data_IF_923788636296
#
_entry.id   IF_923788636296
#
_cell.length_a   1.000
_cell.length_b   1.000
_cell.length_c   1.000
_cell.angle_alpha   90.00
_cell.angle_beta   90.00
_cell.angle_gamma   90.00
#
_symmetry.space_group_name_H-M   'P 1'
#
loop_
_entity.id
_entity.type
_entity.pdbx_description
1 polymer ?
#
# COMPACT_ATOMS: atom_id res chain seq x y z
N UNK A 1 -18.17 21.73 7.75
CA UNK A 1 -19.16 22.10 6.57
C UNK A 1 -19.59 23.52 6.03
N UNK A 2 -20.06 23.72 7.03
CA UNK A 2 -20.38 25.29 7.12
C UNK A 2 -19.37 26.55 6.53
N UNK A 3 -18.54 26.27 6.53
CA UNK A 3 -17.03 27.37 6.26
C UNK A 3 -16.56 26.78 4.50
N UNK A 4 -16.62 25.41 4.53
CA UNK A 4 -16.40 25.07 3.19
C UNK A 4 -17.28 25.25 1.96
N UNK A 5 -18.88 24.96 2.58
CA UNK A 5 -19.79 25.73 1.51
C UNK A 5 -19.88 26.79 1.04
N UNK A 6 -19.39 27.80 2.04
CA UNK A 6 -19.50 29.75 2.08
C UNK A 6 -18.12 29.81 0.87
N UNK A 7 -17.20 29.05 1.35
CA UNK A 7 -16.02 29.14 0.44
C UNK A 7 -16.19 28.69 -1.05
N UNK A 8 -16.87 27.58 -1.51
CA UNK A 8 -17.41 26.90 -2.64
C UNK A 8 -18.65 27.93 -3.61
N UNK A 9 -19.38 28.64 -2.57
CA UNK A 9 -20.60 29.13 -2.66
C UNK A 9 -19.73 30.78 -3.40
N UNK A 10 -18.66 31.14 -2.78
CA UNK A 10 -17.93 32.59 -3.15
C UNK A 10 -17.16 32.20 -4.63
N UNK A 11 -16.42 31.25 -4.38
CA UNK A 11 -16.02 30.87 -5.82
C UNK A 11 -16.79 30.76 -6.85
N UNK A 12 -17.15 30.11 -6.94
CA UNK A 12 -18.78 29.92 -7.54
C UNK A 12 -19.68 31.46 -8.47
N UNK A 13 -19.35 31.83 -7.38
CA UNK A 13 -20.04 33.72 -7.26
C UNK A 13 -19.61 34.55 -8.04
N UNK A 14 -17.56 34.12 -7.77
CA UNK A 14 -16.38 34.85 -8.74
C UNK A 14 -16.36 34.40 -9.87
N UNK A 15 -17.45 33.31 -10.75
CA UNK A 15 -17.41 33.17 -11.90
C UNK A 15 -16.20 31.67 -12.08
N UNK A 16 -15.34 31.12 -11.32
CA UNK A 16 -14.46 30.18 -10.61
C UNK A 16 -15.87 29.18 -11.26
N UNK A 17 -14.61 27.83 -12.16
CA UNK A 17 -15.25 26.92 -12.54
C UNK A 17 -15.21 25.58 -11.32
N UNK A 18 -16.67 25.30 -10.95
CA UNK A 18 -16.42 24.64 -9.39
C UNK A 18 -15.42 23.06 -9.57
N UNK A 19 -15.01 23.01 -9.96
CA UNK A 19 -13.63 21.89 -9.78
C UNK A 19 -12.44 22.75 -9.18
N UNK A 20 -12.39 24.40 -9.38
CA UNK A 20 -11.39 24.98 -8.92
C UNK A 20 -11.93 25.30 -6.98
N UNK A 21 -13.37 25.45 -7.37
CA UNK A 21 -13.91 26.17 -5.84
C UNK A 21 -13.38 24.53 -4.74
N UNK A 22 -13.43 23.18 -5.15
CA UNK A 22 -12.90 22.14 -4.47
C UNK A 22 -11.09 22.66 -4.37
N UNK A 23 -10.25 23.04 -4.79
CA UNK A 23 -9.37 22.81 -4.71
C UNK A 23 -8.91 22.90 -2.83
N UNK A 24 -8.14 21.97 -2.77
CA UNK A 24 -7.42 21.55 -1.28
C UNK A 24 -8.77 20.86 -0.27
N UNK A 25 -9.67 20.53 -0.82
CA UNK A 25 -10.82 20.31 -0.13
C UNK A 25 -11.19 18.56 -0.68
N UNK A 26 -11.14 18.47 -1.85
CA UNK A 26 -11.38 17.53 -2.81
C UNK A 26 -9.77 16.77 -3.17
N UNK A 27 -9.92 15.22 -3.17
CA UNK A 27 -8.94 14.78 -4.18
C UNK A 27 -8.57 15.63 -5.31
N UNK A 28 -7.37 15.48 -6.45
CA UNK A 28 -7.39 15.55 -7.92
C UNK A 28 -8.29 14.78 -8.61
N UNK A 29 -8.48 13.80 -8.51
CA UNK A 29 -9.34 13.03 -9.39
C UNK A 29 -10.69 13.60 -9.16
N UNK A 30 -11.05 13.64 -8.38
CA UNK A 30 -12.46 14.08 -8.02
C UNK A 30 -12.68 15.39 -8.45
N UNK A 31 -11.54 16.83 -8.12
CA UNK A 31 -11.87 17.71 -8.83
C UNK A 31 -11.68 17.71 -10.04
N UNK A 32 -10.99 16.81 -11.08
CA UNK A 32 -10.96 16.11 -12.95
C UNK A 32 -12.07 15.94 -13.06
N UNK A 33 -13.20 15.32 -12.14
CA UNK A 33 -14.07 14.71 -12.60
C UNK A 33 -15.43 15.75 -12.44
N UNK A 34 -15.67 16.62 -11.81
CA UNK A 34 -16.41 17.78 -11.84
C UNK A 34 -15.63 18.92 -12.57
N UNK A 35 -14.87 18.74 -13.30
CA UNK A 35 -14.16 19.97 -14.15
C UNK A 35 -14.71 19.59 -15.33
N UNK A 36 -14.65 17.97 -16.17
CA UNK A 36 -15.08 17.68 -16.78
C UNK A 36 -16.76 17.95 -17.05
N UNK A 37 -17.18 17.97 -16.43
CA UNK A 37 -18.72 17.62 -16.22
C UNK A 37 -19.27 19.38 -16.48
N UNK A 38 -19.86 19.41 -17.62
CA UNK A 38 -20.34 20.93 -18.10
C UNK A 38 -21.51 21.28 -17.07
N UNK A 39 -21.47 22.57 -16.56
CA UNK A 39 -22.48 23.08 -15.76
C UNK A 39 -23.79 22.48 -16.19
N UNK A 40 -24.54 22.35 -17.54
CA UNK A 40 -25.38 21.92 -17.36
C UNK A 40 -26.30 20.28 -17.23
N UNK A 41 -25.01 19.17 -16.74
CA UNK A 41 -24.93 18.14 -16.44
C UNK A 41 -24.10 17.63 -14.95
N UNK A 42 -24.28 18.67 -14.26
CA UNK A 42 -23.59 18.74 -13.16
C UNK A 42 -23.79 17.37 -12.20
N UNK A 43 -25.18 17.18 -12.18
CA UNK A 43 -26.10 15.53 -11.72
C UNK A 43 -25.25 14.64 -11.97
N UNK A 44 -25.36 14.03 -13.43
CA UNK A 44 -24.57 13.05 -13.77
C UNK A 44 -23.01 12.65 -13.24
N UNK A 45 -22.32 13.92 -13.71
CA UNK A 45 -20.98 14.38 -13.02
C UNK A 45 -20.62 13.93 -11.39
N UNK A 46 -21.40 14.42 -10.81
CA UNK A 46 -21.42 14.36 -9.27
C UNK A 46 -22.32 12.56 -9.32
N UNK A 47 -23.00 12.03 -9.62
CA UNK A 47 -23.56 11.40 -9.44
C UNK A 47 -22.03 9.81 -9.57
N UNK A 48 -21.40 9.92 -10.90
CA UNK A 48 -19.82 9.41 -11.01
C UNK A 48 -19.17 9.63 -10.56
N UNK A 49 -19.02 10.72 -9.80
CA UNK A 49 -17.95 10.98 -8.76
C UNK A 49 -18.22 10.52 -7.76
N UNK A 50 -19.59 10.47 -6.90
CA UNK A 50 -20.11 9.67 -5.81
C UNK A 50 -19.28 7.99 -5.35
N UNK A 51 -19.82 7.61 -7.22
CA UNK A 51 -19.50 5.92 -7.43
C UNK A 51 -18.66 5.31 -7.04
N UNK A 52 -17.54 6.55 -7.93
CA UNK A 52 -16.07 6.40 -8.10
C UNK A 52 -15.41 6.42 -6.32
N UNK A 53 -16.04 7.50 -5.86
CA UNK A 53 -15.32 8.09 -4.34
C UNK A 53 -15.72 6.29 -3.48
N UNK A 54 -16.96 6.28 -3.25
CA UNK A 54 -17.73 5.27 -2.70
C UNK A 54 -16.97 3.67 -2.85
N UNK A 55 -16.50 3.25 -4.16
CA UNK A 55 -15.45 2.80 -4.88
C UNK A 55 -14.47 2.27 -4.05
N UNK A 56 -13.01 3.73 -4.02
CA UNK A 56 -12.10 4.37 -3.51
C UNK A 56 -12.27 3.65 -2.01
N UNK A 57 -13.55 3.94 -1.08
CA UNK A 57 -13.61 3.97 -0.17
C UNK A 57 -13.82 2.35 0.58
N UNK A 58 -14.73 1.82 -0.57
CA UNK A 58 -15.00 -0.05 -0.33
C UNK A 58 -13.32 -0.53 0.08
N UNK A 59 -12.39 0.19 -0.41
CA UNK A 59 -11.24 -0.25 -0.57
C UNK A 59 -10.44 -0.05 0.84
N UNK A 60 -10.59 0.81 1.31
CA UNK A 60 -9.71 1.62 2.70
C UNK A 60 -9.79 0.48 3.67
N UNK A 61 -11.48 -0.21 3.83
CA UNK A 61 -11.75 -0.91 5.06
C UNK A 61 -10.63 -2.01 5.08
N UNK A 62 -10.65 -2.75 4.35
CA UNK A 62 -9.78 -4.06 3.79
C UNK A 62 -8.35 -3.52 3.94
N UNK A 63 -7.63 -2.34 3.46
CA UNK A 63 -6.46 -2.41 3.40
C UNK A 63 -6.16 -1.96 5.01
N UNK A 64 -6.72 -1.00 5.73
CA UNK A 64 -6.56 -1.60 7.11
C UNK A 64 -6.42 -1.81 7.64
N UNK A 65 -7.24 -3.21 7.58
CA UNK A 65 -7.77 -4.31 8.28
C UNK A 65 -6.24 -5.29 7.85
N UNK A 66 -5.86 -5.31 6.78
CA UNK A 66 -5.05 -6.00 6.32
C UNK A 66 -4.11 -5.71 7.07
N UNK A 67 -3.74 -4.11 7.14
CA UNK A 67 -2.32 -3.43 7.46
C UNK A 67 -2.41 -3.37 9.31
N UNK A 68 -3.77 -3.26 10.10
CA UNK A 68 -3.25 -3.40 11.40
C UNK A 68 -3.29 -4.62 12.43
N UNK A 69 -3.56 -5.90 11.76
CA UNK A 69 -3.03 -6.81 12.44
C UNK A 69 -1.51 -7.33 12.31
N UNK A 70 -0.99 -7.55 11.23
CA UNK A 70 0.23 -7.52 11.11
C UNK A 70 1.77 -6.28 11.93
N UNK A 71 0.88 -5.49 11.90
CA UNK A 71 1.92 -4.35 12.98
C UNK A 71 1.67 -4.50 13.88
N UNK A 72 0.32 -5.00 15.01
CA UNK A 72 0.04 -5.39 15.77
C UNK A 72 0.97 -7.01 16.28
N UNK A 73 0.84 -7.60 15.82
CA UNK A 73 2.13 -8.78 15.83
C UNK A 73 3.15 -8.14 15.88
N UNK A 74 3.97 -7.44 14.90
CA UNK A 74 4.99 -6.99 15.00
C UNK A 74 5.65 -5.71 15.82
N UNK A 75 4.88 -5.17 16.53
CA UNK A 75 4.47 -4.49 18.05
C UNK A 75 4.61 -5.55 18.94
N UNK A 76 3.93 -6.87 18.69
CA UNK A 76 3.84 -7.88 20.15
C UNK A 76 5.35 -8.38 20.46
N UNK A 77 6.01 -8.91 19.24
CA UNK A 77 7.17 -9.84 18.40
C UNK A 77 8.59 -8.35 19.61
N UNK A 78 8.21 -7.09 19.48
CA UNK A 78 9.37 -6.67 19.64
C UNK A 78 9.14 -6.19 21.18
N UNK A 79 8.20 -6.50 21.60
CA UNK A 79 7.87 -5.92 22.85
C UNK A 79 8.29 -7.73 23.67
N UNK A 80 7.93 -8.37 23.30
CA UNK A 80 8.64 -10.21 23.65
C UNK A 80 9.96 -10.16 23.69
N UNK A 81 10.94 -9.76 22.41
CA UNK A 81 12.31 -9.58 22.99
C UNK A 81 12.50 -8.49 23.73
N UNK A 82 12.17 -7.42 23.68
CA UNK A 82 12.60 -6.54 25.02
C UNK A 82 12.00 -7.12 26.65
N UNK A 83 11.75 -7.57 26.54
CA UNK A 83 10.78 -8.26 27.84
C UNK A 83 11.67 -9.53 28.19
N UNK A 84 12.45 -10.27 27.17
CA UNK A 84 13.25 -11.69 27.51
C UNK A 84 14.77 -10.62 27.18
N UNK A 85 15.04 -9.35 26.71
CA UNK A 85 16.18 -8.88 26.96
C UNK A 85 16.69 -8.07 28.01
N UNK A 86 15.46 -7.64 29.23
CA UNK A 86 15.28 -6.92 29.71
C UNK A 86 15.30 -7.46 31.41
N UNK A 87 13.97 -8.67 31.04
CA UNK A 87 14.16 -9.18 32.49
C UNK A 87 14.16 -11.19 32.45
N UNK A 88 14.16 -11.37 31.66
CA UNK A 88 14.54 -12.70 31.73
C UNK A 88 16.05 -13.41 31.64
N UNK A 89 16.60 -12.54 30.62
CA UNK A 89 18.33 -13.24 30.45
C UNK A 89 19.06 -12.29 31.43
N UNK A 90 19.36 -11.29 32.04
CA UNK A 90 20.56 -10.99 32.85
C UNK A 90 20.23 -11.62 33.78
N UNK A 91 19.53 -12.23 34.98
CA UNK A 91 19.12 -12.88 36.12
C UNK A 91 20.21 -13.99 35.53
N UNK A 92 19.75 -14.91 34.74
CA UNK A 92 20.75 -15.78 34.26
C UNK A 92 21.80 -15.75 34.03
N UNK A 93 22.40 -14.59 33.37
CA UNK A 93 23.99 -14.34 33.71
C UNK A 93 24.56 -13.99 34.60
N UNK A 94 23.06 -13.30 35.08
CA UNK A 94 24.28 -13.11 37.01
C UNK A 94 24.32 -14.10 37.78
N UNK A 95 23.47 -15.30 37.73
CA UNK A 95 24.02 -16.62 38.16
C UNK A 95 24.59 -17.41 38.37
N UNK A 96 25.14 -17.21 36.90
CA UNK A 96 26.72 -18.28 36.37
C UNK A 96 27.76 -16.71 35.65
N UNK A 97 28.33 -15.70 36.08
CA UNK A 97 29.00 -15.17 35.70
C UNK A 97 30.55 -15.55 34.88
N UNK A 98 30.81 -16.70 35.27
CA UNK A 98 32.25 -17.38 34.86
C UNK A 98 31.77 -18.31 33.32
N UNK A 99 30.52 -18.60 32.85
CA UNK A 99 30.09 -19.32 32.08
C UNK A 99 29.96 -18.97 30.89
N UNK A 100 30.78 -19.41 29.63
CA UNK A 100 30.77 -18.87 28.31
C UNK A 100 29.60 -19.67 27.68
N UNK A 101 28.29 -18.45 27.87
CA UNK A 101 27.12 -18.98 26.63
C UNK A 101 27.64 -19.19 25.40
N UNK A 102 27.34 -20.77 24.77
CA UNK A 102 27.10 -21.28 23.64
C UNK A 102 26.03 -21.63 23.04
N UNK A 103 26.14 -21.74 21.72
CA UNK A 103 24.74 -22.20 21.14
C UNK A 103 23.49 -21.31 20.97
N UNK A 104 22.30 -21.69 21.44
CA UNK A 104 21.00 -20.62 21.28
C UNK A 104 20.97 -19.69 22.70
N UNK A 105 21.32 -20.23 23.47
CA UNK A 105 22.07 -19.18 24.69
C UNK A 105 22.83 -18.65 24.22
N UNK A 106 23.95 -18.35 23.52
CA UNK A 106 24.64 -17.65 23.14
C UNK A 106 23.77 -16.19 22.45
N UNK A 107 22.94 -16.79 21.49
CA UNK A 107 21.93 -15.91 20.42
C UNK A 107 20.91 -14.96 21.84
N UNK A 108 20.39 -15.87 22.96
CA UNK A 108 19.95 -14.74 23.91
C UNK A 108 20.33 -13.81 24.26
N UNK A 109 21.61 -14.18 25.16
CA UNK A 109 22.94 -13.12 25.98
C UNK A 109 23.14 -12.38 24.84
N UNK A 110 23.48 -12.08 23.19
CA UNK A 110 23.99 -11.01 22.48
C UNK A 110 22.72 -10.33 22.61
N UNK A 111 21.09 -10.91 22.22
CA UNK A 111 19.88 -9.70 22.31
C UNK A 111 20.09 -9.49 23.41
N UNK A 112 20.43 -9.80 24.58
CA UNK A 112 20.16 -9.10 25.75
C UNK A 112 21.14 -7.50 25.95
N UNK A 113 21.94 -8.30 25.80
CA UNK A 113 23.41 -6.99 25.43
C UNK A 113 23.06 -5.63 24.74
N UNK A 114 22.23 -6.99 23.61
CA UNK A 114 21.74 -4.99 22.49
C UNK A 114 20.38 -4.76 22.69
N UNK A 115 19.97 -5.39 23.60
CA UNK A 115 18.68 -4.70 24.08
C UNK A 115 19.03 -3.50 25.75
N UNK A 116 19.91 -3.94 26.09
CA UNK A 116 20.31 -3.09 27.01
C UNK A 116 21.29 -1.71 26.74
N UNK A 117 22.05 -2.17 25.54
CA UNK A 117 23.27 -1.14 25.23
C UNK A 117 22.02 0.09 24.16
N UNK A 118 21.54 -1.17 23.30
CA UNK A 118 20.84 -0.11 22.24
C UNK A 118 19.06 -0.34 22.29
N UNK A 119 18.26 -0.59 23.44
CA UNK A 119 17.29 0.01 23.64
C UNK A 119 16.41 0.49 22.67
N UNK A 120 17.25 2.20 22.09
CA UNK A 120 16.40 3.32 21.15
C UNK A 120 16.68 2.47 19.87
N UNK A 121 16.80 1.53 19.76
CA UNK A 121 16.86 1.01 18.22
C UNK A 121 15.69 0.05 17.68
N UNK A 122 15.14 -0.68 19.03
CA UNK A 122 14.07 -1.32 18.77
C UNK A 122 12.69 -0.60 18.98
N UNK A 123 13.32 1.04 18.68
CA UNK A 123 12.22 1.66 18.49
C UNK A 123 12.37 2.96 17.76
N UNK A 124 13.25 3.27 16.95
CA UNK A 124 13.65 4.06 16.22
C UNK A 124 13.70 3.20 14.96
N UNK A 125 14.25 2.16 14.83
CA UNK A 125 14.43 0.85 13.28
C UNK A 125 12.71 0.44 12.82
N UNK A 126 11.46 0.32 13.94
CA UNK A 126 10.38 0.35 13.21
C UNK A 126 9.96 1.73 12.84
N UNK A 127 10.53 2.68 13.24
CA UNK A 127 9.53 4.02 13.10
C UNK A 127 10.24 4.70 11.45
N UNK A 128 11.48 4.51 11.58
CA UNK A 128 12.11 4.66 9.90
C UNK A 128 11.96 3.71 9.12
N UNK A 129 11.81 2.14 9.77
CA UNK A 129 11.19 1.08 8.77
C UNK A 129 10.18 1.98 7.66
N UNK A 130 8.99 1.65 8.37
CA UNK A 130 7.46 2.57 8.05
C UNK A 130 7.16 3.45 7.88
N UNK A 131 8.39 4.82 8.01
CA UNK A 131 8.73 5.91 7.47
C UNK A 131 9.17 5.68 5.83
N UNK A 132 10.10 5.01 5.54
CA UNK A 132 10.53 4.80 4.44
C UNK A 132 10.05 4.13 3.85
N UNK A 133 8.92 2.45 3.86
CA UNK A 133 7.69 1.97 3.52
C UNK A 133 6.63 3.00 2.94
N UNK A 134 6.57 4.12 3.56
CA UNK A 134 5.14 4.71 3.14
C UNK A 134 5.51 5.71 2.28
N UNK A 135 6.71 6.43 2.44
CA UNK A 135 7.36 7.18 1.35
C UNK A 135 8.05 6.43 0.24
N UNK A 136 8.52 5.65 0.37
CA UNK A 136 8.91 4.85 -1.14
C UNK A 136 7.52 4.29 -1.79
N UNK A 137 6.69 4.14 -1.19
CA UNK A 137 5.06 3.42 -2.42
C UNK A 137 4.99 5.01 -3.08
N UNK A 138 4.97 6.14 -2.90
CA UNK A 138 4.45 7.13 -3.81
C UNK A 138 5.52 8.04 -4.61
N UNK A 139 6.49 7.75 -4.05
CA UNK A 139 8.16 8.80 -4.41
C UNK A 139 8.66 7.80 -5.51
N UNK A 140 9.07 6.90 -4.89
CA UNK A 140 9.89 5.40 -5.56
C UNK A 140 9.81 5.34 -6.93
N UNK A 141 10.31 5.86 -8.26
CA UNK A 141 10.27 5.77 -9.36
C UNK A 141 11.52 5.24 -10.03
N UNK A 142 11.48 3.99 -10.62
CA UNK A 142 12.14 3.02 -11.31
C UNK A 142 12.12 1.59 -11.74
N UNK A 143 12.64 1.44 -13.02
CA UNK A 143 12.19 0.12 -13.92
C UNK A 143 12.53 -1.19 -12.78
N UNK A 144 13.70 -1.17 -11.83
CA UNK A 144 14.03 -1.96 -10.90
C UNK A 144 12.49 -2.37 -10.11
N UNK A 145 11.56 -1.36 -10.14
CA UNK A 145 10.48 -1.27 -8.55
C UNK A 145 9.17 -2.19 -9.05
N UNK A 146 9.35 -2.36 -10.45
CA UNK A 146 8.81 -3.58 -11.11
C UNK A 146 9.16 -5.34 -10.50
N UNK A 147 9.65 -5.21 -9.86
CA UNK A 147 10.32 -6.59 -9.09
C UNK A 147 9.68 -6.55 -7.97
N UNK A 148 9.39 -5.47 -7.25
CA UNK A 148 9.31 -5.42 -5.63
C UNK A 148 7.86 -5.26 -5.79
N UNK A 149 6.93 -4.86 -6.63
CA UNK A 149 5.77 -4.46 -6.53
C UNK A 149 4.56 -5.69 -6.65
N UNK A 150 5.41 -6.89 -6.43
CA UNK A 150 4.20 -8.17 -6.19
C UNK A 150 4.68 -8.75 -4.60
N UNK A 151 4.93 -8.00 -4.38
CA UNK A 151 5.44 -8.11 -2.55
C UNK A 151 4.62 -7.06 -1.41
N UNK A 152 4.34 -7.38 -0.54
CA UNK A 152 3.05 -6.72 0.29
C UNK A 152 4.57 -5.63 0.99
N UNK A 153 4.62 -4.58 1.24
CA UNK A 153 3.43 -3.79 0.74
C UNK A 153 2.77 -2.76 -0.33
N UNK A 154 3.98 -2.81 -1.31
CA UNK A 154 3.96 -2.11 -2.30
C UNK A 154 2.87 -2.81 -3.56
N UNK A 155 2.67 -4.23 -3.34
CA UNK A 155 1.34 -4.56 -3.97
C UNK A 155 0.17 -4.48 -4.13
N UNK A 156 0.02 -4.00 -2.62
CA UNK A 156 -1.38 -3.30 -2.37
C UNK A 156 -1.53 -2.19 -2.64
N UNK A 157 -0.67 -1.40 -2.33
CA UNK A 157 -0.30 0.18 -3.03
C UNK A 157 -0.71 0.07 -4.60
N UNK A 158 -0.10 -0.57 -5.12
CA UNK A 158 -0.24 -0.79 -6.73
C UNK A 158 -1.61 -1.47 -7.23
N UNK A 159 -2.47 -2.47 -6.60
CA UNK A 159 -3.83 -2.41 -6.59
C UNK A 159 -4.36 -1.00 -6.34
N UNK A 160 -4.37 -0.58 -5.14
CA UNK A 160 -5.06 0.97 -4.97
C UNK A 160 -5.08 1.46 -5.83
N UNK A 161 -3.80 2.04 -6.07
CA UNK A 161 -3.66 3.20 -6.90
C UNK A 161 -4.20 2.44 -8.65
N UNK A 162 -4.03 1.57 -8.55
CA UNK A 162 -4.33 1.65 -10.20
C UNK A 162 -5.60 1.08 -9.96
N UNK A 163 -6.60 0.80 -9.31
CA UNK A 163 -8.35 0.36 -9.09
C UNK A 163 -8.44 2.28 -9.34
N UNK A 164 -8.43 3.03 -8.35
CA UNK A 164 -8.54 4.46 -8.16
C UNK A 164 -8.25 5.26 -9.23
N UNK A 165 -7.28 4.97 -10.16
CA UNK A 165 -7.19 5.70 -11.74
C UNK A 165 -7.76 5.04 -12.87
N UNK A 166 -7.97 3.84 -12.46
CA UNK A 166 -8.61 3.53 -13.92
C UNK A 166 -10.47 3.25 -13.72
N UNK A 167 -10.59 3.86 -12.15
CA UNK A 167 -12.44 3.95 -12.23
C UNK A 167 -12.37 5.15 -12.62
N UNK A 168 -11.30 6.33 -12.32
CA UNK A 168 -11.09 7.81 -12.62
C UNK A 168 -10.96 7.80 -14.35
N UNK A 169 -10.04 7.07 -15.10
CA UNK A 169 -10.01 7.14 -15.93
C UNK A 169 -11.64 6.74 -17.26
N UNK A 170 -11.96 5.58 -16.91
CA UNK A 170 -13.41 4.91 -16.97
C UNK A 170 -14.25 6.14 -16.97
N UNK A 171 -14.72 6.96 -15.62
CA UNK A 171 -15.77 7.80 -15.43
C UNK A 171 -15.35 8.84 -16.48
N UNK A 172 -14.04 9.61 -16.85
CA UNK A 172 -13.71 10.41 -17.77
C UNK A 172 -13.91 10.18 -19.66
N UNK A 173 -13.86 8.85 -19.44
CA UNK A 173 -13.98 8.21 -21.33
C UNK A 173 -15.82 7.99 -21.37
N UNK A 174 -16.54 7.71 -20.10
CA UNK A 174 -18.09 7.83 -20.48
C UNK A 174 -18.22 9.00 -19.96
N UNK A 175 -17.87 9.95 -19.54
CA UNK A 175 -18.42 11.62 -20.00
C UNK A 175 -18.13 12.19 -21.12
N UNK A 176 -17.10 11.36 -22.16
CA UNK A 176 -16.64 11.32 -23.50
C UNK A 176 -15.54 12.03 -24.08
N UNK A 177 -14.52 12.11 -23.12
CA UNK A 177 -13.31 12.67 -22.93
C UNK A 177 -12.76 12.12 -23.62
N UNK A 178 -12.09 12.66 -24.89
CA UNK A 178 -10.79 11.17 -25.16
C UNK A 178 -9.92 10.37 -24.48
N UNK A 179 -9.46 9.39 -24.68
CA UNK A 179 -8.47 8.58 -23.61
C UNK A 179 -7.13 9.13 -23.63
N UNK A 180 -6.45 9.92 -24.63
CA UNK A 180 -5.26 10.62 -24.21
C UNK A 180 -5.18 11.55 -23.59
N UNK A 181 -6.41 12.63 -23.76
CA UNK A 181 -6.99 13.79 -23.18
C UNK A 181 -6.97 13.25 -21.13
N UNK A 182 -7.52 12.25 -21.10
CA UNK A 182 -8.45 12.14 -19.67
C UNK A 182 -6.36 11.00 -18.84
N UNK A 183 -5.61 10.71 -19.65
CA UNK A 183 -4.76 10.18 -19.33
C UNK A 183 -3.39 11.36 -18.55
N UNK A 184 -3.74 12.29 -19.82
CA UNK A 184 -2.92 13.92 -19.48
C UNK A 184 -3.60 14.46 -18.13
N UNK A 185 -4.77 14.47 -18.11
CA UNK A 185 -5.54 15.09 -16.72
C UNK A 185 -5.46 14.41 -15.47
N UNK A 186 -5.18 13.20 -15.66
CA UNK A 186 -4.91 12.23 -14.52
C UNK A 186 -3.29 12.39 -14.21
N UNK A 187 -2.59 12.76 -14.79
CA UNK A 187 -1.27 12.76 -14.21
C UNK A 187 -1.03 14.06 -13.51
N UNK A 188 -1.67 15.12 -13.63
CA UNK A 188 -1.21 16.45 -13.31
C UNK A 188 -1.30 16.75 -11.80
N UNK A 189 -2.10 16.04 -11.10
CA UNK A 189 -1.74 15.86 -9.43
C UNK A 189 -1.84 14.56 -9.18
N UNK A 190 -1.03 13.17 -9.89
CA UNK A 190 -1.32 11.61 -9.49
C UNK A 190 0.66 12.12 -8.51
N UNK A 191 0.72 11.08 -7.81
CA UNK A 191 1.69 10.41 -7.15
C UNK A 191 3.48 10.39 -8.42
N UNK A 192 3.91 10.56 -7.93
CA UNK A 192 5.13 10.10 -9.13
C UNK A 192 5.28 8.72 -9.71
N UNK A 193 4.85 7.83 -9.17
CA UNK A 193 4.49 6.54 -9.23
C UNK A 193 3.51 6.28 -10.71
N UNK A 194 2.49 6.77 -10.29
CA UNK A 194 1.42 6.70 -11.51
C UNK A 194 2.13 7.57 -12.74
N UNK A 195 2.72 8.85 -12.58
CA UNK A 195 2.71 9.78 -13.67
C UNK A 195 3.52 9.24 -14.50
N UNK A 196 5.03 8.15 -13.91
CA UNK A 196 5.73 7.70 -14.89
C UNK A 196 5.10 6.32 -15.81
N UNK A 197 4.65 6.03 -14.96
CA UNK A 197 4.01 4.51 -15.62
C UNK A 197 2.66 5.38 -17.21
N UNK A 198 2.01 6.47 -16.69
CA UNK A 198 0.92 6.75 -17.45
C UNK A 198 1.48 7.72 -18.32
N UNK A 199 2.62 8.28 -18.37
CA UNK A 199 3.01 9.22 -19.07
C UNK A 199 4.01 8.31 -20.36
N UNK A 200 4.75 6.95 -19.83
CA UNK A 200 5.06 6.46 -20.46
C UNK A 200 3.92 5.13 -21.68
N UNK A 201 2.71 5.25 -21.27
CA UNK A 201 1.83 4.53 -21.88
C UNK A 201 1.74 5.81 -22.99
N UNK A 202 1.71 6.62 -22.55
CA UNK A 202 0.98 8.13 -23.61
C UNK A 202 1.84 8.47 -24.84
N UNK A 203 3.28 7.47 -24.65
CA UNK A 203 4.24 7.81 -25.92
C UNK A 203 3.45 6.64 -26.41
N UNK A 204 3.07 5.72 -26.07
CA UNK A 204 2.97 4.57 -27.37
C UNK A 204 1.01 5.33 -27.78
N UNK A 205 0.49 5.35 -27.34
CA UNK A 205 -0.45 5.70 -27.24
C UNK A 205 -0.22 7.41 -28.73
N UNK A 206 0.04 8.28 -28.74
CA UNK A 206 0.07 9.53 -29.11
C UNK A 206 0.90 8.76 -30.48
N UNK A 207 1.56 7.66 -30.38
CA UNK A 207 2.22 6.88 -31.80
C UNK A 207 0.95 6.26 -32.48
N UNK A 208 -0.32 6.12 -31.77
CA UNK A 208 -1.53 5.48 -32.45
C UNK A 208 -1.52 3.77 -32.10
N UNK A 209 -0.95 3.21 -30.84
CA UNK A 209 -1.38 2.38 -29.95
C UNK A 209 -3.01 2.75 -29.46
N UNK A 210 -3.91 1.51 -29.12
CA UNK A 210 -4.86 2.04 -28.40
C UNK A 210 -4.63 1.83 -26.56
N UNK A 211 -5.29 1.96 -25.73
CA UNK A 211 -5.09 1.86 -24.40
C UNK A 211 -4.20 0.55 -24.19
N UNK A 212 -4.75 -0.39 -24.27
CA UNK A 212 -4.34 -1.75 -23.70
C UNK A 212 -2.91 -2.43 -24.32
N UNK A 213 -2.64 -1.73 -25.83
CA UNK A 213 -1.44 -2.11 -25.91
C UNK A 213 -0.19 -1.62 -25.49
N UNK A 214 -0.81 0.24 -25.26
CA UNK A 214 0.42 1.33 -25.42
C UNK A 214 0.78 0.45 -23.77
N UNK A 215 -0.39 -0.09 -22.74
CA UNK A 215 0.37 -0.06 -21.31
C UNK A 215 0.81 -1.39 -21.26
N UNK A 216 0.81 -2.26 -22.32
CA UNK A 216 1.37 -3.74 -22.45
C UNK A 216 2.80 -3.64 -22.89
N UNK A 217 2.86 -2.53 -23.63
CA UNK A 217 4.41 -1.77 -24.38
C UNK A 217 5.17 -1.29 -23.44
N UNK A 218 4.85 -1.13 -22.78
CA UNK A 218 5.41 -0.30 -20.91
C UNK A 218 6.44 -0.85 -20.19
N UNK A 219 5.72 -2.54 -20.33
CA UNK A 219 5.92 -3.51 -19.10
C UNK A 219 6.18 -3.27 -17.55
N UNK A 220 5.38 -2.09 -17.16
CA UNK A 220 5.24 -1.66 -15.78
C UNK A 220 4.16 -2.54 -14.95
N UNK A 221 3.10 -3.72 -15.69
CA UNK A 221 2.15 -4.46 -15.55
C UNK A 221 1.56 -3.53 -14.47
N UNK A 222 1.02 -2.30 -14.56
CA UNK A 222 0.39 -1.28 -14.34
C UNK A 222 -1.13 -1.14 -15.26
N UNK A 223 -2.30 -0.93 -14.55
CA UNK A 223 -2.75 -0.92 -13.12
C UNK A 223 -2.75 -2.32 -12.64
N UNK A 224 -2.65 -3.36 -13.36
CA UNK A 224 -2.57 -5.01 -13.17
C UNK A 224 -2.29 -5.34 -14.46
N UNK A 225 -1.70 -6.74 -14.80
CA UNK A 225 -1.07 -7.59 -15.29
C UNK A 225 -2.35 -7.80 -16.32
N UNK A 226 -3.40 -8.46 -15.68
CA UNK A 226 -4.71 -9.21 -15.75
C UNK A 226 -5.32 -8.18 -16.76
N UNK A 227 -5.83 -7.06 -15.97
CA UNK A 227 -6.44 -5.67 -16.42
C UNK A 227 -5.64 -5.06 -17.79
N UNK A 228 -4.49 -5.13 -18.01
CA UNK A 228 -3.87 -4.71 -19.12
C UNK A 228 -4.39 -5.76 -20.01
N UNK A 229 -4.50 -6.90 -19.86
CA UNK A 229 -4.89 -8.65 -20.84
C UNK A 229 -6.59 -7.79 -21.15
N UNK A 230 -6.82 -7.31 -20.53
CA UNK A 230 -8.82 -7.56 -20.47
C UNK A 230 -8.60 -5.99 -21.60
N UNK A 231 -7.84 -4.83 -21.43
CA UNK A 231 -8.11 -3.78 -22.16
C UNK A 231 -7.55 -3.84 -23.25
N UNK A 232 -6.58 -4.74 -23.81
CA UNK A 232 -5.82 -5.38 -25.14
C UNK A 232 -7.52 -5.56 -26.03
N UNK A 233 -7.98 -6.62 -24.92
CA UNK A 233 -9.07 -7.27 -25.92
C UNK A 233 -10.17 -6.58 -26.15
N UNK A 234 -10.88 -5.47 -25.46
CA UNK A 234 -11.81 -4.42 -25.02
C UNK A 234 -11.45 -3.40 -25.92
N UNK A 235 -10.02 -2.90 -26.16
CA UNK A 235 -9.84 -1.81 -27.02
C UNK A 235 -10.12 -1.74 -28.49
N UNK A 236 -10.42 -2.72 -28.78
CA UNK A 236 -10.86 -3.17 -30.41
C UNK A 236 -12.42 -2.89 -30.06
N UNK A 237 -13.80 -3.10 -29.69
CA UNK A 237 -14.25 -2.83 -29.51
C UNK A 237 -15.09 -1.20 -29.78
N UNK A 238 -16.46 -1.56 -30.68
CA UNK A 238 -17.41 0.00 -30.63
C UNK A 238 -17.28 0.54 -29.70
N UNK A 239 -17.36 0.11 -28.37
CA UNK A 239 -18.19 0.45 -27.18
C UNK A 239 -16.92 0.61 -26.07
N UNK A 240 -15.73 0.41 -26.10
CA UNK A 240 -15.00 0.76 -25.34
C UNK A 240 -15.28 1.48 -24.35
N UNK A 241 -15.85 2.74 -24.41
CA UNK A 241 -16.21 3.32 -23.27
C UNK A 241 -16.96 2.50 -22.00
N UNK A 242 -18.10 1.91 -22.51
CA UNK A 242 -18.87 0.98 -21.62
C UNK A 242 -17.93 -0.36 -21.10
N UNK A 243 -16.94 -0.85 -21.97
CA UNK A 243 -16.35 -1.77 -21.75
C UNK A 243 -15.17 -1.74 -20.47
N UNK A 244 -14.77 -0.19 -20.46
CA UNK A 244 -13.92 0.18 -19.89
C UNK A 244 -14.54 0.55 -18.26
N UNK A 245 -16.02 0.65 -18.19
CA UNK A 245 -16.73 1.31 -17.05
C UNK A 245 -16.59 -0.16 -16.26
N UNK A 246 -16.97 -1.01 -17.08
CA UNK A 246 -17.11 -2.83 -16.54
C UNK A 246 -16.05 -3.14 -16.07
N UNK A 247 -14.90 -3.03 -17.13
CA UNK A 247 -13.70 -3.99 -16.14
C UNK A 247 -13.57 -3.11 -15.17
N UNK A 248 -13.51 -1.93 -14.91
CA UNK A 248 -12.74 -1.18 -14.08
C UNK A 248 -13.91 -1.28 -12.89
N UNK A 249 -15.26 -1.16 -12.85
CA UNK A 249 -16.17 -2.11 -11.55
C UNK A 249 -15.79 -3.57 -11.11
N UNK A 250 -16.06 -3.77 -11.73
CA UNK A 250 -15.70 -5.63 -11.56
C UNK A 250 -14.23 -5.51 -10.84
N UNK A 251 -12.85 -5.29 -11.40
CA UNK A 251 -11.57 -4.89 -11.39
C UNK A 251 -11.80 -4.75 -9.54
N UNK A 252 -12.65 -3.52 -9.54
CA UNK A 252 -12.88 -3.17 -7.78
C UNK A 252 -13.48 -4.06 -6.66
N UNK A 253 -14.44 -4.74 -7.26
CA UNK A 253 -15.36 -5.89 -6.63
C UNK A 253 -13.62 -6.95 -6.23
N UNK A 254 -13.22 -7.53 -7.62
CA UNK A 254 -12.09 -8.71 -7.37
C UNK A 254 -11.28 -7.94 -6.43
N UNK A 255 -10.84 -7.05 -6.54
CA UNK A 255 -9.45 -6.30 -5.64
C UNK A 255 -10.20 -6.08 -4.52
N UNK A 256 -11.06 -5.71 -4.06
CA UNK A 256 -11.71 -6.36 -2.68
C UNK A 256 -11.11 -7.54 -1.72
N UNK A 257 -11.28 -8.70 -2.55
CA UNK A 257 -11.22 -10.13 -2.28
C UNK A 257 -9.53 -10.43 -2.17
N UNK A 258 -8.94 -9.88 -3.51
CA UNK A 258 -7.93 -10.02 -3.71
C UNK A 258 -7.12 -9.46 -2.92
N UNK A 259 -7.42 -8.41 -1.80
CA UNK A 259 -6.53 -7.53 -0.75
C UNK A 259 -6.77 -8.14 0.61
N UNK A 260 -7.93 -8.76 0.57
CA UNK A 260 -7.98 -9.59 2.19
C UNK A 260 -7.46 -10.92 1.99
N UNK A 261 -7.34 -11.75 0.58
CA UNK A 261 -6.11 -12.88 0.50
C UNK A 261 -4.81 -12.68 0.85
N UNK A 262 -4.34 -11.37 0.42
CA UNK A 262 -3.33 -11.11 0.39
C UNK A 262 -2.91 -10.89 1.49
N UNK A 263 -3.48 -10.23 2.51
CA UNK A 263 -3.66 -9.91 4.41
C UNK A 263 -3.55 -11.37 4.91
N UNK A 264 -4.45 -11.79 4.27
CA UNK A 264 -4.20 -13.31 5.33
C UNK A 264 -3.02 -13.84 5.05
N UNK A 265 -2.34 -13.82 3.67
CA UNK A 265 -0.90 -14.56 3.57
C UNK A 265 -0.12 -14.38 4.65
N UNK A 266 0.34 -12.60 4.70
CA UNK A 266 0.89 -11.80 5.71
C UNK A 266 0.54 -12.18 7.04
N UNK A 267 -0.78 -12.14 6.99
CA UNK A 267 -0.74 -12.50 8.76
C UNK A 267 -0.15 -14.02 9.07
N UNK A 268 -0.41 -14.52 8.23
CA UNK A 268 0.23 -16.03 8.16
C UNK A 268 1.55 -16.47 8.39
N UNK A 269 2.54 -15.95 8.03
CA UNK A 269 4.05 -15.40 7.86
C UNK A 269 4.46 -14.59 9.01
N UNK A 270 3.46 -13.95 9.23
CA UNK A 270 3.51 -12.72 10.56
C UNK A 270 3.43 -13.75 11.84
N UNK A 271 2.24 -14.68 12.01
CA UNK A 271 1.97 -15.80 13.16
C UNK A 271 3.19 -16.66 13.05
N UNK A 272 3.84 -17.09 11.90
CA UNK A 272 5.16 -18.25 12.05
C UNK A 272 5.69 -17.68 12.57
N UNK A 273 6.11 -16.59 12.03
CA UNK A 273 7.38 -15.70 12.41
C UNK A 273 7.31 -15.18 13.90
N UNK A 274 6.19 -14.75 14.86
CA UNK A 274 6.09 -14.46 16.32
C UNK A 274 6.20 -16.40 16.60
N UNK A 275 5.91 -17.40 16.33
CA UNK A 275 5.51 -18.59 16.65
C UNK A 275 7.36 -19.38 16.73
N UNK A 276 7.99 -19.20 15.54
CA UNK A 276 9.51 -19.49 15.41
C UNK A 276 10.32 -18.90 16.51
N UNK A 277 10.04 -17.01 16.86
CA UNK A 277 10.95 -16.19 17.90
C UNK A 277 10.49 -17.17 19.46
N UNK A 278 9.05 -17.12 19.79
CA UNK A 278 8.64 -17.93 20.69
C UNK A 278 9.41 -18.95 21.44
N UNK A 279 9.58 -20.12 19.76
CA UNK A 279 10.32 -21.16 20.17
C UNK A 279 11.73 -21.13 20.08
N UNK A 280 12.43 -20.40 19.57
CA UNK A 280 13.81 -20.36 19.50
C UNK A 280 14.28 -19.42 20.98
N UNK A 281 12.81 -18.40 21.75
CA UNK A 281 13.35 -18.39 22.92
C UNK A 281 13.35 -19.06 23.93
N UNK A 282 12.31 -19.67 24.08
CA UNK A 282 12.02 -20.81 24.85
C UNK A 282 12.80 -22.22 24.65
N UNK A 283 13.67 -22.35 23.70
CA UNK A 283 15.23 -23.21 23.43
C UNK A 283 16.18 -22.49 24.14
N UNK A 284 16.32 -21.22 23.99
CA UNK A 284 17.53 -20.76 24.46
C UNK A 284 17.45 -20.45 25.95
N UNK A 285 16.29 -20.54 26.28
CA UNK A 285 16.03 -20.50 27.76
C UNK A 285 16.33 -21.76 28.58
N UNK A 286 15.61 -23.14 27.79
CA UNK A 286 16.19 -24.27 28.15
C UNK A 286 17.86 -24.65 28.30
N UNK A 287 18.22 -24.07 26.93
CA UNK A 287 19.79 -24.49 26.86
C UNK A 287 20.54 -23.61 27.63
N UNK A 288 20.32 -21.93 28.37
CA UNK A 288 20.91 -21.65 29.36
C UNK A 288 20.38 -21.95 30.44
N UNK A 289 19.82 -22.85 30.68
CA UNK A 289 19.12 -24.11 31.99
C UNK A 289 20.67 -24.80 32.24
N UNK A 290 20.46 -25.59 30.95
CA UNK A 290 21.86 -26.47 30.92
C UNK A 290 22.58 -26.54 30.99
N UNK A 291 23.51 -25.22 30.50
CA UNK A 291 24.49 -24.82 30.54
C UNK A 291 25.02 -24.68 31.96
N UNK A 292 23.90 -23.83 32.74
CA UNK A 292 23.93 -23.30 34.51
C UNK A 292 24.43 -24.74 35.15
N UNK A 293 23.53 -25.61 34.82
CA UNK A 293 23.44 -26.76 35.58
C UNK A 293 24.95 -27.35 35.51
N UNK A 294 24.91 -27.46 34.46
CA UNK A 294 26.81 -27.97 34.10
C UNK A 294 27.67 -27.30 34.57
N UNK A 295 27.79 -25.97 34.96
CA UNK A 295 28.67 -25.24 35.23
C UNK A 295 28.64 -25.22 36.88
N UNK A 296 27.45 -25.47 37.73
CA UNK A 296 27.48 -25.71 38.81
C UNK A 296 27.49 -26.80 39.34
N UNK A 297 28.33 -27.57 38.72
CA UNK A 297 29.08 -29.08 39.30
C UNK A 297 27.51 -30.32 39.74
N UNK A 298 26.06 -29.84 39.05
CA UNK A 298 25.00 -30.87 39.37
C UNK A 298 24.94 -31.78 38.44
N UNK A 299 25.80 -32.63 37.38
CA UNK A 299 26.02 -33.68 36.66
C UNK A 299 27.24 -34.04 36.64
#
# INVERSE_FOLDING_TARGET
MAIAVSYWLKSLQNGEPFSEALRGWAPPSERLMLSVGDVSHLDQALENLIRVTEGVKRMIGPIIEATSYPAFLFCLVLLILWAIGVYMVPPMIDAAPNVRWTGVAKTLVDLSEFVQDKWWVLIVFPIVLFTVLILSMPRWKNRYRVYVENVPPWSLYRVFTGVSWLLALAALVKAGTPVSKALRNLTNDASPYVVERVNKALVYITNGDNLGEALYKTKYNFPDKEIIGDLRIYSELDNFALALDQISNEWLNESEQAIATKAAVLNTVAILMVSGIVAWSVWGTFDMQDQLVKAMGMT
#
